data_IF_392383472026
#
_entry.id   IF_392383472026
#
_cell.length_a   1.000
_cell.length_b   1.000
_cell.length_c   1.000
_cell.angle_alpha   90.00
_cell.angle_beta   90.00
_cell.angle_gamma   90.00
#
_symmetry.space_group_name_H-M   'P 1'
#
loop_
_entity.id
_entity.type
_entity.pdbx_description
1 polymer ?
#
# COMPACT_ATOMS: atom_id res chain seq x y z
N UNK A 1 31.47 -22.60 40.41
CA UNK A 1 30.71 -21.29 40.36
C UNK A 1 31.18 -20.63 39.52
N UNK A 2 30.50 -20.72 37.97
CA UNK A 2 30.89 -19.60 37.19
C UNK A 2 29.36 -19.11 36.29
N UNK A 3 29.24 -17.78 36.60
CA UNK A 3 27.61 -17.66 36.20
C UNK A 3 27.97 -17.33 34.64
N UNK A 4 27.56 -17.91 33.94
CA UNK A 4 27.32 -17.15 32.31
C UNK A 4 26.29 -16.45 32.49
N UNK A 5 26.88 -14.95 31.99
CA UNK A 5 25.83 -14.84 31.79
C UNK A 5 25.50 -14.32 30.00
N UNK A 6 24.61 -15.03 29.65
CA UNK A 6 24.10 -14.70 28.39
C UNK A 6 22.92 -13.68 27.95
N UNK A 7 23.05 -12.09 27.75
CA UNK A 7 22.29 -11.46 27.45
C UNK A 7 21.42 -11.80 25.88
N UNK A 8 20.36 -11.87 25.50
CA UNK A 8 19.99 -12.23 24.43
C UNK A 8 19.30 -11.17 24.30
N UNK A 9 19.94 -9.75 23.61
CA UNK A 9 19.08 -8.66 23.06
C UNK A 9 17.99 -9.20 22.04
N UNK A 10 16.89 -9.05 22.25
CA UNK A 10 16.07 -9.43 20.75
C UNK A 10 16.02 -8.11 20.26
N UNK A 11 16.21 -7.26 19.08
CA UNK A 11 16.29 -5.95 19.07
C UNK A 11 14.60 -6.63 17.78
N UNK A 12 13.77 -6.09 18.21
CA UNK A 12 12.78 -6.20 17.24
C UNK A 12 12.51 -4.71 16.43
N UNK A 13 13.19 -5.24 14.93
CA UNK A 13 12.35 -4.09 14.11
C UNK A 13 11.04 -4.21 13.86
N UNK A 14 10.28 -3.11 14.46
CA UNK A 14 8.80 -3.16 14.33
C UNK A 14 8.75 -2.36 12.60
N UNK A 15 8.66 -3.12 11.62
CA UNK A 15 8.44 -2.42 10.18
C UNK A 15 7.45 -1.66 10.56
N UNK A 16 7.51 -0.36 10.81
CA UNK A 16 6.43 0.34 10.15
C UNK A 16 6.15 0.25 8.69
N UNK A 17 5.08 -0.31 7.73
CA UNK A 17 4.96 -0.37 7.18
C UNK A 17 4.10 0.80 6.94
N UNK A 18 4.41 2.29 6.37
CA UNK A 18 4.15 3.51 6.23
C UNK A 18 3.39 3.33 4.81
N UNK A 19 2.62 2.69 5.10
CA UNK A 19 1.43 1.96 3.91
C UNK A 19 0.95 3.84 2.99
N UNK A 20 1.20 4.20 2.49
CA UNK A 20 0.76 5.24 1.56
C UNK A 20 -0.83 5.70 2.13
N UNK A 21 -1.42 4.71 1.76
CA UNK A 21 -2.92 4.77 2.18
C UNK A 21 -3.22 3.17 2.88
N UNK A 22 -4.98 2.92 3.10
CA UNK A 22 -4.86 2.23 3.73
C UNK A 22 -6.20 1.64 2.58
N UNK A 23 -6.46 -0.12 2.30
CA UNK A 23 -7.13 -0.82 1.73
C UNK A 23 -8.41 -1.63 2.65
N UNK A 24 -9.69 -1.52 2.65
CA UNK A 24 -10.33 -2.30 3.97
C UNK A 24 -11.79 -2.47 3.32
N UNK A 25 -11.82 -3.69 3.04
CA UNK A 25 -13.33 -4.01 2.12
C UNK A 25 -13.34 -3.86 0.90
N UNK A 26 -12.55 -3.11 0.12
CA UNK A 26 -12.12 -3.11 -1.61
C UNK A 26 -12.18 -1.85 -1.32
N UNK A 27 -12.42 -0.75 -0.02
CA UNK A 27 -12.91 0.24 -0.34
C UNK A 27 -11.24 1.21 0.12
N UNK A 28 -10.90 1.77 -0.61
CA UNK A 28 -8.96 2.66 -0.53
C UNK A 28 -9.39 3.85 0.23
N UNK A 29 -8.70 4.50 0.81
CA UNK A 29 -8.66 5.93 1.35
C UNK A 29 -7.30 5.99 1.40
N UNK A 30 -6.67 7.29 0.75
CA UNK A 30 -5.24 8.06 1.36
C UNK A 30 -4.99 8.00 2.78
N UNK A 31 -3.79 8.37 3.31
CA UNK A 31 -3.32 8.36 4.50
C UNK A 31 -2.98 9.95 4.70
N UNK A 32 -1.97 10.63 3.41
CA UNK A 32 -1.53 11.86 3.89
C UNK A 32 -1.88 13.40 2.88
N UNK A 33 -3.04 12.65 1.91
CA UNK A 33 -3.52 13.73 1.41
C UNK A 33 -4.54 14.36 1.25
N UNK A 34 -4.63 15.09 2.91
CA UNK A 34 -5.14 15.81 3.58
C UNK A 34 -7.18 15.76 2.86
N UNK A 35 -7.46 16.92 3.16
CA UNK A 35 -8.72 16.76 2.42
C UNK A 35 -9.17 16.85 1.53
N UNK A 36 -10.53 16.66 0.96
CA UNK A 36 -10.42 16.72 -0.49
C UNK A 36 -11.46 18.10 -0.38
N UNK A 37 -11.00 18.92 -1.37
CA UNK A 37 -11.28 20.27 -1.95
C UNK A 37 -12.60 20.07 -2.37
N UNK A 38 -13.50 20.47 -1.05
CA UNK A 38 -15.18 21.04 -2.13
C UNK A 38 -15.21 22.13 -3.26
N UNK A 39 -16.11 21.88 -3.94
CA UNK A 39 -16.08 22.74 -5.10
C UNK A 39 -16.97 24.04 -5.24
N UNK A 40 -16.99 24.74 -5.19
CA UNK A 40 -17.25 26.09 -5.17
C UNK A 40 -18.49 26.65 -5.38
N UNK A 41 -19.52 26.66 -5.22
CA UNK A 41 -20.98 27.29 -6.25
C UNK A 41 -20.85 28.12 -6.55
N UNK A 42 -21.34 28.71 -7.99
CA UNK A 42 -21.30 29.45 -9.00
C UNK A 42 -22.57 30.44 -8.97
N UNK A 43 -22.20 31.59 -8.92
CA UNK A 43 -23.23 32.22 -8.60
C UNK A 43 -22.83 33.20 -9.83
N UNK A 44 -24.14 33.29 -10.55
CA UNK A 44 -24.22 34.02 -11.81
C UNK A 44 -25.24 35.25 -12.28
N UNK A 45 -25.61 35.59 -10.58
CA UNK A 45 -27.11 36.33 -10.58
C UNK A 45 -26.09 38.17 -11.04
N UNK A 46 -24.88 37.89 -11.05
CA UNK A 46 -24.10 39.65 -10.91
C UNK A 46 -23.04 39.38 -12.32
N UNK A 47 -22.28 40.29 -12.73
CA UNK A 47 -20.87 40.22 -13.15
C UNK A 47 -19.84 39.96 -12.23
N UNK A 48 -20.15 41.13 -10.72
CA UNK A 48 -19.51 41.05 -9.65
C UNK A 48 -19.44 39.80 -8.96
N UNK A 49 -20.47 39.13 -8.78
CA UNK A 49 -20.40 37.69 -8.10
C UNK A 49 -20.27 36.33 -8.88
N UNK A 50 -20.18 36.82 -10.43
CA UNK A 50 -19.35 35.88 -11.04
C UNK A 50 -18.33 35.72 -11.16
N UNK A 51 -17.61 36.70 -11.36
CA UNK A 51 -16.34 37.51 -11.14
C UNK A 51 -15.61 36.71 -9.59
N UNK A 52 -16.02 36.99 -8.58
CA UNK A 52 -16.02 36.31 -7.24
C UNK A 52 -15.96 34.46 -7.08
N UNK A 53 -16.88 34.34 -8.15
CA UNK A 53 -17.27 32.41 -8.27
C UNK A 53 -15.52 32.18 -9.46
N UNK A 54 -15.31 32.83 -10.26
CA UNK A 54 -14.24 32.76 -10.70
C UNK A 54 -12.74 32.34 -10.12
N UNK A 55 -12.29 33.58 -8.84
CA UNK A 55 -11.79 33.44 -7.87
C UNK A 55 -11.59 32.46 -7.26
N UNK A 56 -12.54 32.24 -6.81
CA UNK A 56 -13.07 30.69 -6.24
C UNK A 56 -12.72 29.13 -6.63
N UNK A 57 -13.38 29.75 -7.57
CA UNK A 57 -12.54 28.13 -8.55
C UNK A 57 -11.35 27.92 -9.01
N UNK A 58 -10.65 29.41 -9.26
CA UNK A 58 -9.30 29.00 -9.23
C UNK A 58 -8.69 28.49 -8.28
N UNK A 59 -8.80 28.91 -7.14
CA UNK A 59 -8.29 28.47 -5.66
C UNK A 59 -8.16 27.22 -5.50
N UNK A 60 -9.87 26.76 -5.50
CA UNK A 60 -10.61 25.34 -5.82
C UNK A 60 -9.46 24.54 -6.48
N UNK A 61 -9.59 24.52 -8.23
CA UNK A 61 -8.36 23.98 -9.07
C UNK A 61 -7.08 23.87 -8.66
N UNK A 62 -6.31 24.42 -7.96
CA UNK A 62 -5.22 24.57 -7.24
C UNK A 62 -5.05 23.42 -6.08
N UNK A 63 -5.71 23.50 -5.02
CA UNK A 63 -5.53 22.65 -4.14
C UNK A 63 -6.21 21.15 -4.67
N UNK A 64 -7.55 21.25 -5.27
CA UNK A 64 -7.93 19.74 -6.63
C UNK A 64 -6.64 19.42 -7.18
N UNK A 65 -5.71 20.02 -7.79
CA UNK A 65 -4.97 19.33 -8.82
C UNK A 65 -3.66 18.76 -7.76
N UNK A 66 -3.25 20.00 -6.63
CA UNK A 66 -2.35 19.09 -5.31
C UNK A 66 -3.01 17.77 -4.26
N UNK A 67 -4.17 17.74 -4.83
CA UNK A 67 -4.53 16.79 -3.87
C UNK A 67 -4.27 15.34 -4.57
N UNK A 68 -4.98 15.68 -6.16
CA UNK A 68 -5.50 14.76 -6.86
C UNK A 68 -3.69 14.17 -7.51
N UNK A 69 -2.85 14.37 -7.14
CA UNK A 69 -1.26 14.69 -7.37
C UNK A 69 -0.85 13.70 -6.15
N UNK A 70 -1.32 13.72 -5.34
CA UNK A 70 -1.34 12.91 -3.99
C UNK A 70 -1.65 11.72 -4.04
N UNK A 71 -2.93 11.94 -4.02
CA UNK A 71 -3.82 10.82 -4.62
C UNK A 71 -3.30 9.10 -5.23
N UNK A 72 -3.10 10.20 -6.46
CA UNK A 72 -1.80 9.43 -7.62
C UNK A 72 -0.83 8.47 -7.24
N UNK A 73 0.00 9.34 -6.23
CA UNK A 73 1.27 8.89 -6.08
C UNK A 73 1.17 7.64 -4.79
N UNK A 74 0.40 7.94 -4.33
CA UNK A 74 0.04 6.90 -2.79
C UNK A 74 -0.76 5.89 -3.12
N UNK A 75 -1.41 6.11 -4.20
CA UNK A 75 -2.46 4.58 -5.11
C UNK A 75 -1.47 3.77 -6.05
N UNK A 76 -0.91 4.30 -6.47
CA UNK A 76 0.43 3.29 -7.07
C UNK A 76 1.68 3.00 -5.85
N UNK A 77 2.05 3.67 -5.54
CA UNK A 77 2.95 3.20 -4.07
C UNK A 77 2.26 1.95 -3.95
N UNK A 78 0.86 2.27 -3.28
CA UNK A 78 -0.07 1.14 -2.13
C UNK A 78 -0.02 -0.32 -3.30
N UNK A 79 -0.51 0.32 -4.48
CA UNK A 79 -0.76 -1.10 -5.51
C UNK A 79 0.90 -1.36 -5.96
N UNK A 80 1.40 -1.20 -6.12
CA UNK A 80 3.26 -1.67 -6.46
C UNK A 80 3.97 -2.80 -5.10
N UNK A 81 3.12 -2.25 -4.14
CA UNK A 81 3.57 -2.86 -2.67
C UNK A 81 2.54 -3.97 -2.21
N UNK A 82 1.28 -3.72 -2.62
CA UNK A 82 0.40 -4.56 -2.68
C UNK A 82 0.81 -6.42 -4.08
N UNK A 83 0.87 -5.54 -5.09
CA UNK A 83 1.14 -6.43 -6.57
C UNK A 83 3.04 -7.39 -5.85
N UNK A 84 3.72 -6.72 -5.07
CA UNK A 84 5.41 -7.30 -4.84
C UNK A 84 4.80 -7.99 -3.69
N UNK A 85 4.20 -7.61 -2.61
CA UNK A 85 3.92 -8.68 -1.43
C UNK A 85 2.83 -9.99 -1.52
N UNK A 86 1.93 -9.96 -2.49
CA UNK A 86 1.22 -11.10 -3.31
C UNK A 86 2.02 -11.99 -3.83
N UNK A 87 2.79 -11.79 -5.03
CA UNK A 87 3.75 -12.05 -5.72
C UNK A 87 4.85 -12.72 -4.99
N UNK A 88 5.42 -12.47 -3.73
CA UNK A 88 6.37 -12.77 -3.17
C UNK A 88 5.82 -14.22 -2.36
N UNK A 89 4.65 -13.95 -1.55
CA UNK A 89 3.59 -14.78 -1.12
C UNK A 89 3.65 -15.94 -1.87
N UNK A 90 2.97 -15.89 -2.98
CA UNK A 90 2.84 -17.00 -4.18
C UNK A 90 4.44 -17.89 -4.39
N UNK A 91 5.31 -16.65 -4.46
CA UNK A 91 6.31 -17.77 -5.18
C UNK A 91 7.00 -18.36 -3.91
N UNK A 92 6.85 -18.07 -2.90
CA UNK A 92 7.47 -18.70 -1.67
C UNK A 92 6.46 -20.20 -1.52
N UNK A 93 4.84 -19.87 -1.58
CA UNK A 93 4.29 -21.14 -1.84
C UNK A 93 4.54 -21.98 -2.72
N UNK A 94 4.43 -21.60 -4.17
CA UNK A 94 5.11 -22.65 -5.11
C UNK A 94 6.70 -23.29 -4.73
N UNK A 95 7.42 -22.91 -4.33
CA UNK A 95 9.06 -23.31 -3.48
C UNK A 95 8.81 -24.45 -2.79
N UNK A 96 7.72 -24.28 -1.89
CA UNK A 96 7.22 -25.46 -1.03
C UNK A 96 6.55 -26.32 -1.46
N UNK A 97 5.70 -26.69 -2.38
CA UNK A 97 5.42 -27.14 -3.79
C UNK A 97 6.11 -28.22 -4.03
N UNK A 98 7.23 -27.07 -4.59
CA UNK A 98 8.20 -27.77 -5.48
C UNK A 98 9.15 -28.72 -4.73
N UNK A 99 9.60 -28.75 -3.56
CA UNK A 99 10.01 -29.14 -2.34
C UNK A 99 9.70 -30.55 -2.22
N UNK A 100 8.34 -30.32 -1.20
CA UNK A 100 7.58 -31.11 -1.20
C UNK A 100 7.51 -32.15 -2.52
N UNK A 101 6.80 -31.64 -3.74
CA UNK A 101 6.78 -32.91 -4.99
C UNK A 101 8.02 -33.59 -5.10
N UNK A 102 9.64 -32.95 -5.13
CA UNK A 102 10.90 -33.20 -5.20
C UNK A 102 10.95 -34.57 -4.13
N UNK A 103 10.77 -33.74 -3.05
CA UNK A 103 11.16 -35.22 -1.92
C UNK A 103 10.43 -36.31 -1.91
N UNK A 104 8.69 -35.93 -2.13
CA UNK A 104 8.00 -37.56 -2.62
C UNK A 104 8.41 -38.03 -3.80
N UNK A 105 9.54 -37.97 -4.69
CA UNK A 105 9.73 -38.27 -5.75
C UNK A 105 11.06 -39.24 -5.14
N UNK A 106 11.90 -38.47 -4.45
CA UNK A 106 13.11 -39.40 -4.30
C UNK A 106 12.66 -40.05 -3.15
N UNK A 107 11.51 -40.19 -2.48
CA UNK A 107 11.62 -41.19 -1.65
C UNK A 107 10.48 -42.75 -2.24
N UNK A 108 9.52 -42.19 -3.64
CA UNK A 108 9.11 -43.21 -4.27
C UNK A 108 10.55 -43.80 -5.19
N UNK A 109 11.34 -43.22 -5.39
CA UNK A 109 12.52 -43.46 -6.38
C UNK A 109 13.35 -44.77 -5.35
N UNK A 110 13.12 -44.60 -4.13
CA UNK A 110 14.13 -45.28 -3.27
C UNK A 110 13.50 -46.42 -2.26
N UNK A 111 11.95 -46.64 -2.54
CA UNK A 111 11.50 -47.76 -2.10
C UNK A 111 11.36 -48.51 -3.75
N UNK A 112 10.67 -48.15 -4.82
CA UNK A 112 11.10 -48.79 -6.43
C UNK A 112 12.21 -49.49 -6.52
N UNK A 113 13.38 -49.15 -5.95
CA UNK A 113 14.74 -49.39 -6.01
C UNK A 113 15.40 -50.75 -5.16
N UNK A 114 13.84 -50.90 -4.18
CA UNK A 114 14.30 -52.29 -3.17
C UNK A 114 13.88 -53.05 -3.92
#
# INVERSE_FOLDING_TARGET
MKKNFLIMIVLSLTHTASNAGTLIDGIWSPANCGEKPEPPAIDVTSAENFNRSVEAINEWQDRALAYNSCLIKEANTDNDLIAKTANDTQAEFRKAIDQISSEAEKARDKIDSR
#
